data_IF_789090057751
#
_entry.id   IF_789090057751
#
_cell.length_a   1.000
_cell.length_b   1.000
_cell.length_c   1.000
_cell.angle_alpha   90.00
_cell.angle_beta   90.00
_cell.angle_gamma   90.00
#
_symmetry.space_group_name_H-M   'P 1'
#
loop_
_entity.id
_entity.type
_entity.pdbx_description
1 polymer ?
#
# COMPACT_ATOMS: atom_id res chain seq x y z
N UNK A 1 34.09 26.58 16.93
CA UNK A 1 34.19 26.05 15.87
C UNK A 1 32.53 24.71 15.60
N UNK A 2 32.10 24.58 14.88
CA UNK A 2 31.19 23.44 14.39
C UNK A 2 32.18 22.17 14.97
N UNK A 3 33.31 22.18 13.74
CA UNK A 3 34.68 21.29 13.75
C UNK A 3 35.05 20.90 15.08
N UNK A 4 35.02 21.70 15.98
CA UNK A 4 35.76 21.74 17.01
C UNK A 4 34.74 20.49 18.51
N UNK A 5 33.39 21.08 18.19
CA UNK A 5 32.53 20.08 18.77
C UNK A 5 32.64 18.65 18.37
N UNK A 6 32.95 18.88 16.92
CA UNK A 6 32.31 17.21 16.43
C UNK A 6 34.00 16.48 17.06
N UNK A 7 34.98 17.20 16.45
CA UNK A 7 36.28 16.49 17.26
C UNK A 7 36.59 15.87 19.09
N UNK A 8 35.88 16.99 19.64
CA UNK A 8 35.46 16.88 21.07
C UNK A 8 34.79 15.51 21.18
N UNK A 9 33.55 15.33 20.51
CA UNK A 9 32.62 14.72 20.71
C UNK A 9 32.70 13.33 20.18
N UNK A 10 33.94 13.28 18.99
CA UNK A 10 34.80 11.73 18.54
C UNK A 10 35.54 11.68 19.36
N UNK A 11 36.01 12.30 19.90
CA UNK A 11 37.42 11.96 21.33
C UNK A 11 37.07 11.80 22.70
N UNK A 12 35.64 11.94 22.75
CA UNK A 12 35.19 11.94 24.19
C UNK A 12 34.06 10.20 23.71
N UNK A 13 33.71 10.21 23.02
CA UNK A 13 32.85 8.64 22.16
C UNK A 13 34.28 7.59 22.51
N UNK A 14 35.55 7.92 21.43
CA UNK A 14 36.11 7.00 21.69
C UNK A 14 36.66 6.88 23.28
N UNK A 15 37.16 7.45 23.74
CA UNK A 15 37.81 7.43 25.15
C UNK A 15 36.70 6.35 26.01
N UNK A 16 35.40 7.10 25.61
CA UNK A 16 34.61 6.48 26.31
C UNK A 16 34.40 4.90 25.87
N UNK A 17 34.51 4.44 25.27
CA UNK A 17 34.39 3.45 24.47
C UNK A 17 35.48 2.70 24.94
N UNK A 18 36.61 3.09 25.27
CA UNK A 18 38.25 2.39 25.31
C UNK A 18 37.83 2.29 26.83
N UNK A 19 37.37 2.87 27.74
CA UNK A 19 37.17 2.93 29.24
C UNK A 19 35.91 1.83 29.14
N UNK A 20 34.45 1.74 28.73
CA UNK A 20 33.90 0.65 28.51
C UNK A 20 34.35 -0.74 28.27
N UNK A 21 35.22 -0.77 27.40
CA UNK A 21 36.19 -2.25 27.32
C UNK A 21 37.12 -2.33 27.93
N UNK A 22 37.79 -1.55 29.24
CA UNK A 22 38.44 -1.91 30.23
C UNK A 22 37.76 -2.39 31.00
N UNK A 23 36.40 -1.94 31.56
CA UNK A 23 36.10 -2.13 32.87
C UNK A 23 35.20 -3.17 32.69
N UNK A 24 34.69 -4.26 31.26
CA UNK A 24 33.96 -5.08 31.04
C UNK A 24 32.18 -4.50 31.46
N UNK A 25 32.26 -3.04 30.70
CA UNK A 25 30.71 -2.46 30.63
C UNK A 25 30.06 -1.85 29.62
N UNK A 26 30.71 -3.04 28.52
CA UNK A 26 30.76 -2.61 26.91
C UNK A 26 29.33 -3.20 26.81
N UNK A 27 28.89 -4.07 27.47
CA UNK A 27 27.26 -4.56 27.48
C UNK A 27 26.30 -4.17 27.64
N UNK A 28 25.15 -3.72 26.95
CA UNK A 28 24.09 -3.02 27.91
C UNK A 28 23.71 -3.98 29.29
N UNK A 29 23.22 -3.05 30.07
CA UNK A 29 22.87 -3.99 31.59
C UNK A 29 21.93 -4.88 31.34
N UNK A 30 22.33 -5.97 31.86
CA UNK A 30 21.14 -6.85 32.04
C UNK A 30 19.72 -6.52 32.53
N UNK A 31 20.26 -5.54 33.99
CA UNK A 31 18.95 -5.21 34.61
C UNK A 31 18.38 -4.28 34.00
N UNK A 32 18.95 -3.33 33.01
CA UNK A 32 17.65 -2.36 31.79
C UNK A 32 17.20 -2.67 30.66
N UNK A 33 17.15 -4.20 30.64
CA UNK A 33 16.79 -5.09 29.34
C UNK A 33 15.23 -5.18 29.84
N UNK A 34 14.19 -4.84 29.54
CA UNK A 34 13.06 -4.86 29.45
C UNK A 34 12.29 -6.15 28.42
N UNK A 35 12.06 -7.83 29.23
CA UNK A 35 11.47 -8.45 28.23
C UNK A 35 10.22 -8.36 27.85
N UNK A 36 10.01 -7.63 26.10
CA UNK A 36 8.57 -7.09 25.99
C UNK A 36 8.69 -8.58 25.55
N UNK A 37 9.14 -9.89 24.59
CA UNK A 37 8.76 -10.68 24.11
C UNK A 37 7.88 -11.66 24.94
N UNK A 38 7.66 -11.68 26.65
CA UNK A 38 6.79 -12.35 27.01
C UNK A 38 5.65 -12.08 26.89
N UNK A 39 4.82 -10.69 27.40
CA UNK A 39 3.80 -10.14 27.07
C UNK A 39 3.28 -9.76 26.05
N UNK A 40 4.36 -9.59 24.92
CA UNK A 40 3.96 -9.71 23.51
C UNK A 40 3.32 -11.03 23.13
N UNK A 41 3.76 -12.02 23.39
CA UNK A 41 3.64 -13.46 23.17
C UNK A 41 2.32 -13.68 23.44
N UNK A 42 1.92 -13.38 24.86
CA UNK A 42 0.40 -13.60 25.45
C UNK A 42 -0.33 -12.62 24.84
N UNK A 43 -0.35 -11.42 24.26
CA UNK A 43 -0.72 -10.69 23.99
C UNK A 43 -1.81 -11.84 22.47
N UNK A 44 -0.60 -12.20 21.33
CA UNK A 44 -0.39 -12.84 20.16
C UNK A 44 -1.18 -13.71 20.39
N UNK A 45 -1.42 -15.10 21.56
CA UNK A 45 -1.53 -15.62 21.86
C UNK A 45 -3.04 -16.01 22.05
N UNK A 46 -3.23 -14.41 23.03
CA UNK A 46 -4.89 -14.18 23.13
C UNK A 46 -5.53 -14.05 21.97
N UNK A 47 -5.04 -13.30 20.91
CA UNK A 47 -5.62 -12.41 19.42
C UNK A 47 -5.96 -13.71 19.13
N UNK A 48 -4.99 -14.73 19.16
CA UNK A 48 -4.99 -15.93 18.01
C UNK A 48 -6.36 -16.79 18.28
N UNK A 49 -6.44 -17.15 20.28
CA UNK A 49 -7.63 -17.97 20.91
C UNK A 49 -8.89 -17.28 20.60
N UNK A 50 -9.11 -16.07 20.67
CA UNK A 50 -10.13 -14.98 20.64
C UNK A 50 -11.27 -14.52 19.02
N UNK A 51 -9.81 -13.85 18.88
CA UNK A 51 -10.47 -13.25 17.14
C UNK A 51 -9.96 -14.27 16.33
N UNK A 52 -8.84 -15.04 16.28
CA UNK A 52 -8.53 -15.90 14.80
C UNK A 52 -9.78 -16.95 14.39
N UNK A 53 -9.95 -17.84 16.06
CA UNK A 53 -10.88 -18.86 15.88
C UNK A 53 -11.83 -18.15 15.97
N UNK A 54 -12.73 -16.83 16.67
CA UNK A 54 -13.61 -16.22 16.42
C UNK A 54 -14.59 -16.91 17.47
N UNK A 55 -15.56 -16.22 17.69
CA UNK A 55 -16.85 -16.33 18.40
C UNK A 55 -18.07 -17.12 17.92
N UNK A 56 -18.79 -18.23 18.27
CA UNK A 56 -20.02 -18.77 18.10
C UNK A 56 -20.71 -17.74 17.18
N UNK A 57 -21.26 -17.85 16.21
CA UNK A 57 -21.78 -17.16 15.31
C UNK A 57 -21.69 -15.87 14.31
N UNK A 58 -20.34 -15.57 15.56
CA UNK A 58 -20.05 -14.45 14.71
C UNK A 58 -18.50 -14.75 13.46
N UNK A 59 -17.95 -15.86 13.64
CA UNK A 59 -16.69 -16.59 12.78
C UNK A 59 -15.64 -15.70 13.95
N UNK A 60 -14.27 -16.24 12.97
CA UNK A 60 -13.40 -15.40 13.64
C UNK A 60 -12.47 -14.94 12.08
N UNK A 61 -11.66 -14.24 12.50
CA UNK A 61 -10.91 -13.37 11.41
C UNK A 61 -10.53 -14.22 10.64
N UNK A 62 -9.82 -15.64 11.14
CA UNK A 62 -9.74 -16.80 9.87
C UNK A 62 -11.08 -17.09 8.98
N UNK A 63 -12.07 -17.08 9.38
CA UNK A 63 -13.21 -17.26 8.60
C UNK A 63 -13.72 -16.10 7.46
N UNK A 64 -13.31 -14.83 8.25
CA UNK A 64 -13.39 -13.62 7.04
C UNK A 64 -12.41 -13.26 5.82
N UNK A 65 -11.40 -14.10 6.04
CA UNK A 65 -10.50 -14.08 4.90
C UNK A 65 -10.53 -15.14 4.46
N UNK A 66 -10.93 -16.33 4.63
CA UNK A 66 -11.37 -17.32 3.40
C UNK A 66 -12.82 -16.92 3.12
N UNK A 67 -13.89 -16.45 3.26
CA UNK A 67 -14.82 -15.94 2.59
C UNK A 67 -14.39 -14.52 2.17
N UNK A 68 -13.53 -13.58 2.09
CA UNK A 68 -13.18 -12.92 1.08
C UNK A 68 -12.38 -13.26 0.15
N UNK A 69 -11.22 -14.22 0.11
CA UNK A 69 -10.73 -15.18 -0.72
C UNK A 69 -11.48 -15.68 -1.38
N UNK A 70 -12.78 -16.42 -0.95
CA UNK A 70 -13.96 -17.06 -1.79
C UNK A 70 -14.72 -15.86 -2.19
N UNK A 71 -15.14 -14.87 -1.89
CA UNK A 71 -15.96 -13.88 -2.47
C UNK A 71 -15.79 -12.86 -3.38
N UNK A 72 -14.23 -12.21 -3.28
CA UNK A 72 -13.85 -11.34 -3.96
C UNK A 72 -12.17 -12.07 -4.51
N UNK A 73 -11.32 -12.62 -4.14
CA UNK A 73 -10.68 -12.51 -4.66
C UNK A 73 -10.07 -13.95 -5.79
N UNK A 74 -11.10 -15.01 -5.47
CA UNK A 74 -11.34 -16.32 -6.44
C UNK A 74 -11.93 -15.54 -7.53
N UNK A 75 -13.37 -15.20 -7.75
CA UNK A 75 -13.81 -14.83 -8.72
C UNK A 75 -12.99 -13.49 -9.97
N UNK A 76 -12.13 -13.08 -8.84
CA UNK A 76 -11.49 -11.66 -10.26
C UNK A 76 -10.53 -12.00 -10.03
N UNK A 77 -9.79 -13.38 -9.86
CA UNK A 77 -8.42 -14.01 -10.37
C UNK A 77 -8.90 -14.68 -11.58
N UNK A 78 -10.08 -15.82 -11.42
CA UNK A 78 -10.55 -16.72 -12.83
C UNK A 78 -11.47 -15.97 -13.27
N UNK A 79 -11.81 -14.60 -12.91
CA UNK A 79 -12.39 -13.48 -14.38
C UNK A 79 -11.42 -13.01 -15.12
N UNK A 80 -10.46 -12.58 -14.46
CA UNK A 80 -8.86 -12.11 -15.37
C UNK A 80 -8.16 -12.77 -16.06
N UNK A 81 -8.11 -14.59 -16.04
CA UNK A 81 -7.72 -15.76 -16.11
C UNK A 81 -8.69 -16.53 -17.57
N UNK A 82 -10.01 -15.92 -17.19
CA UNK A 82 -10.87 -16.41 -18.35
C UNK A 82 -10.71 -15.74 -19.99
N UNK A 83 -10.57 -14.50 -19.74
CA UNK A 83 -9.84 -13.60 -21.08
C UNK A 83 -9.33 -14.05 -21.15
N UNK A 84 -9.18 -13.88 -22.66
CA UNK A 84 -7.73 -14.10 -23.90
C UNK A 84 -6.71 -12.79 -23.56
N UNK A 85 -5.62 -13.81 -23.94
CA UNK A 85 -4.61 -12.89 -23.47
C UNK A 85 -4.56 -11.14 -24.07
N UNK A 86 -5.05 -11.07 -25.50
CA UNK A 86 -5.35 -10.17 -26.24
C UNK A 86 -6.23 -8.66 -25.99
N UNK A 87 -7.76 -9.61 -25.36
CA UNK A 87 -8.55 -8.64 -24.65
C UNK A 87 -7.73 -7.99 -23.50
N UNK A 88 -6.97 -8.52 -22.70
CA UNK A 88 -6.64 -8.25 -21.53
C UNK A 88 -5.23 -6.54 -22.18
N UNK A 89 -5.11 -7.27 -23.35
CA UNK A 89 -3.88 -6.13 -23.48
C UNK A 89 -4.69 -4.80 -24.48
N UNK A 90 -5.90 -5.26 -24.88
CA UNK A 90 -6.89 -4.35 -25.54
C UNK A 90 -6.90 -3.51 -24.16
N UNK A 91 -7.73 -4.10 -23.06
CA UNK A 91 -8.39 -3.47 -21.63
C UNK A 91 -6.98 -2.48 -21.26
N UNK A 92 -6.07 -2.84 -21.16
CA UNK A 92 -4.99 -2.02 -20.68
C UNK A 92 -4.83 -0.92 -21.80
N UNK A 93 -4.79 -0.91 -23.20
CA UNK A 93 -4.46 0.01 -23.89
C UNK A 93 -5.63 0.98 -23.91
N UNK A 94 -6.77 0.39 -24.26
CA UNK A 94 -8.17 1.35 -23.50
C UNK A 94 -7.55 2.15 -22.47
N UNK A 95 -7.44 1.34 -21.37
CA UNK A 95 -8.03 2.33 -19.89
C UNK A 95 -6.82 3.68 -20.29
N UNK A 96 -5.42 2.98 -20.45
CA UNK A 96 -4.12 4.08 -20.27
C UNK A 96 -4.54 4.91 -21.72
N UNK A 97 -5.56 4.74 -22.56
CA UNK A 97 -5.48 5.98 -23.66
C UNK A 97 -6.47 6.88 -23.24
N UNK A 98 -7.59 6.18 -22.45
CA UNK A 98 -8.80 7.17 -21.81
C UNK A 98 -8.07 8.28 -20.69
N UNK A 99 -7.30 7.45 -19.89
CA UNK A 99 -6.56 8.28 -18.72
C UNK A 99 -5.42 9.32 -19.28
N UNK A 100 -4.48 8.69 -20.33
CA UNK A 100 -3.41 9.25 -20.61
C UNK A 100 -3.42 9.47 -22.18
N UNK A 101 -2.24 9.61 -23.03
CA UNK A 101 -2.01 9.42 -23.97
C UNK A 101 -1.92 8.39 -24.76
N UNK A 102 -1.95 8.38 -26.01
CA UNK A 102 -1.36 7.24 -27.16
C UNK A 102 -0.14 6.82 -26.52
N UNK A 103 1.22 7.21 -25.88
CA UNK A 103 2.35 7.47 -25.70
C UNK A 103 2.21 6.36 -24.63
N UNK A 104 1.24 6.68 -23.91
CA UNK A 104 1.60 5.71 -22.25
C UNK A 104 0.39 4.44 -22.59
N UNK A 105 -0.15 4.37 -23.14
CA UNK A 105 -1.21 3.45 -23.54
C UNK A 105 -0.26 2.45 -24.31
N UNK A 106 0.80 2.94 -25.37
CA UNK A 106 1.81 1.94 -26.15
C UNK A 106 2.67 1.36 -24.95
N UNK A 107 3.23 2.07 -23.81
CA UNK A 107 4.11 1.57 -22.61
C UNK A 107 3.10 0.88 -21.83
N UNK A 108 2.32 0.85 -21.68
CA UNK A 108 1.66 0.04 -20.68
C UNK A 108 1.16 -1.40 -21.29
N UNK A 109 0.81 -0.88 -22.70
CA UNK A 109 0.58 -2.58 -23.26
C UNK A 109 1.66 -3.31 -23.83
N UNK A 110 3.07 -2.78 -24.00
CA UNK A 110 4.66 -3.17 -24.32
C UNK A 110 4.70 -3.71 -22.91
N UNK A 111 4.75 -3.38 -21.71
CA UNK A 111 4.92 -3.59 -20.97
C UNK A 111 4.20 -4.95 -19.98
N UNK A 112 2.82 -4.84 -20.30
CA UNK A 112 1.94 -6.06 -20.54
C UNK A 112 2.33 -7.02 -20.89
N UNK A 113 2.46 -7.03 -22.61
CA UNK A 113 3.09 -8.08 -23.23
C UNK A 113 4.33 -8.52 -23.33
N UNK A 114 5.31 -7.93 -22.85
CA UNK A 114 6.12 -8.50 -22.37
C UNK A 114 6.51 -9.54 -21.01
N UNK A 115 5.61 -9.60 -20.31
CA UNK A 115 4.93 -10.41 -18.92
C UNK A 115 4.60 -11.39 -19.74
N UNK A 116 3.74 -11.76 -20.94
CA UNK A 116 3.73 -12.71 -21.84
C UNK A 116 4.65 -13.57 -22.47
N UNK A 117 5.67 -12.70 -23.17
CA UNK A 117 6.89 -13.03 -23.49
C UNK A 117 7.83 -13.80 -22.27
N UNK A 118 7.72 -13.31 -21.16
CA UNK A 118 8.24 -13.68 -20.29
C UNK A 118 7.76 -15.24 -19.31
N UNK A 119 7.34 -15.61 -19.76
CA UNK A 119 6.18 -17.16 -19.52
C UNK A 119 5.27 -16.72 -18.23
N UNK A 120 5.32 -15.86 -17.68
CA UNK A 120 4.99 -15.88 -16.26
C UNK A 120 3.46 -15.14 -16.03
N UNK A 121 2.75 -15.45 -17.19
CA UNK A 121 1.43 -14.38 -17.64
C UNK A 121 0.43 -15.34 -16.07
N UNK A 122 0.12 -16.33 -15.59
CA UNK A 122 -1.09 -16.46 -15.27
C UNK A 122 -0.29 -16.16 -13.21
N UNK A 123 0.76 -16.07 -13.05
CA UNK A 123 1.50 -15.23 -11.78
C UNK A 123 1.34 -14.12 -12.10
N UNK A 124 1.16 -13.24 -12.94
CA UNK A 124 1.28 -11.29 -13.18
C UNK A 124 -0.50 -11.56 -13.22
N UNK A 125 -1.30 -12.09 -13.70
CA UNK A 125 -2.60 -12.30 -13.55
C UNK A 125 -3.54 -12.34 -12.40
N UNK A 126 -2.72 -13.54 -11.42
CA UNK A 126 -3.07 -13.73 -9.65
C UNK A 126 -2.32 -12.34 -8.99
N UNK A 127 -1.07 -11.66 -9.21
CA UNK A 127 -0.61 -10.63 -8.89
C UNK A 127 -1.47 -9.43 -8.67
N UNK A 128 -2.57 -9.08 -10.00
CA UNK A 128 -2.48 -8.05 -10.50
C UNK A 128 -3.95 -8.15 -9.89
N UNK A 129 -4.57 -8.96 -10.01
CA UNK A 129 -5.82 -9.85 -9.18
C UNK A 129 -6.00 -9.12 -7.42
N UNK A 130 -4.91 -9.62 -6.46
CA UNK A 130 -4.59 -8.86 -5.67
C UNK A 130 -4.24 -7.79 -5.32
N UNK A 131 -3.74 -6.81 -6.30
CA UNK A 131 -3.84 -5.70 -6.25
C UNK A 131 -4.74 -4.88 -6.40
N UNK A 132 -5.78 -5.15 -7.79
CA UNK A 132 -6.90 -4.65 -7.56
C UNK A 132 -7.66 -4.65 -6.72
N UNK A 133 -7.78 -5.83 -6.10
CA UNK A 133 -8.77 -6.20 -4.57
C UNK A 133 -8.43 -5.11 -3.40
N UNK A 134 -6.77 -5.30 -3.28
CA UNK A 134 -6.47 -4.58 -2.44
C UNK A 134 -6.91 -2.72 -2.67
N UNK A 135 -6.81 -2.14 -4.02
CA UNK A 135 -6.60 -1.05 -4.85
C UNK A 135 -7.98 -0.34 -4.63
N UNK A 136 -8.54 -1.34 -5.02
CA UNK A 136 -10.28 -0.90 -4.80
C UNK A 136 -10.71 -0.34 -3.27
N UNK A 137 -10.48 -1.60 -1.92
CA UNK A 137 -10.54 -1.64 -0.75
C UNK A 137 -9.61 -0.19 -0.13
N UNK A 138 -8.56 -0.16 -0.18
CA UNK A 138 -7.84 1.08 -0.05
C UNK A 138 -8.59 2.67 -0.64
N UNK A 139 -8.68 2.17 -1.52
CA UNK A 139 -9.49 3.68 -2.17
C UNK A 139 -10.82 4.27 -1.91
N UNK A 140 -11.42 2.94 -1.38
CA UNK A 140 -12.99 3.28 -0.87
C UNK A 140 -12.58 3.76 0.81
N UNK A 141 -11.72 2.95 1.96
CA UNK A 141 -11.61 3.38 2.88
C UNK A 141 -11.00 4.81 2.88
N UNK A 142 -9.49 5.06 2.29
CA UNK A 142 -8.98 5.57 2.45
C UNK A 142 -9.66 6.85 1.71
N UNK A 143 -10.06 7.49 0.27
CA UNK A 143 -10.96 8.26 0.41
C UNK A 143 -12.07 9.05 1.09
N UNK A 144 -12.80 7.72 1.78
CA UNK A 144 -13.70 8.21 2.72
C UNK A 144 -13.01 8.83 3.95
N UNK A 145 -12.12 8.40 4.29
CA UNK A 145 -11.59 8.83 6.02
C UNK A 145 -10.90 10.18 5.48
N UNK A 146 -10.44 9.66 4.48
CA UNK A 146 -9.46 11.40 3.97
C UNK A 146 -10.55 12.65 3.53
N UNK A 147 -11.44 12.26 3.34
CA UNK A 147 -12.84 13.22 3.10
C UNK A 147 -13.24 13.77 4.57
N UNK A 148 -13.22 12.67 5.41
CA UNK A 148 -13.91 12.77 6.95
C UNK A 148 -12.73 13.96 7.57
N UNK A 149 -11.31 13.03 7.25
CA UNK A 149 -10.35 13.96 7.73
C UNK A 149 -10.25 15.51 7.63
N UNK A 150 -10.51 15.80 6.37
CA UNK A 150 -10.71 17.25 5.48
C UNK A 150 -11.62 18.25 6.03
N UNK A 151 -13.12 17.50 6.34
CA UNK A 151 -13.76 18.17 6.83
C UNK A 151 -13.86 18.00 8.41
N UNK A 152 -13.59 17.42 8.99
CA UNK A 152 -13.38 17.78 10.47
C UNK A 152 -11.84 17.67 11.44
N UNK A 153 -11.59 18.79 11.56
CA UNK A 153 -9.95 19.23 12.28
C UNK A 153 -9.78 18.21 13.81
N UNK A 154 -11.41 17.64 14.52
CA UNK A 154 -10.92 16.18 14.80
C UNK A 154 -10.73 15.39 14.54
N UNK A 155 -11.51 14.69 13.41
CA UNK A 155 -11.14 13.69 13.19
C UNK A 155 -9.74 13.71 12.44
N UNK A 156 -9.20 14.80 11.55
CA UNK A 156 -8.12 14.60 11.11
C UNK A 156 -6.78 14.54 12.73
N UNK A 157 -6.86 15.35 13.75
CA UNK A 157 -5.97 15.53 14.76
C UNK A 157 -5.87 13.62 15.42
N UNK A 158 -7.04 13.37 15.76
CA UNK A 158 -6.98 12.12 16.06
C UNK A 158 -6.85 11.09 14.73
N UNK A 159 -6.83 10.84 13.37
CA UNK A 159 -6.41 10.19 13.05
C UNK A 159 -4.30 10.45 12.45
N UNK A 160 -4.15 11.24 12.94
CA UNK A 160 -2.81 11.43 12.08
C UNK A 160 -1.48 10.56 13.18
N UNK A 161 -1.61 11.08 14.92
CA UNK A 161 -0.83 10.08 15.26
C UNK A 161 -0.37 8.50 14.73
N UNK A 162 -2.10 8.28 14.42
CA UNK A 162 -2.52 6.82 14.11
C UNK A 162 -1.78 6.77 12.74
N UNK A 163 -1.92 7.31 11.58
CA UNK A 163 -1.28 7.33 10.39
C UNK A 163 0.29 7.29 10.47
N UNK A 164 0.74 8.49 11.01
CA UNK A 164 1.82 8.50 11.22
C UNK A 164 3.32 7.35 12.30
N UNK A 165 2.11 6.54 12.87
CA UNK A 165 2.52 4.89 13.44
C UNK A 165 2.97 4.14 12.06
N UNK A 166 1.22 4.20 11.10
CA UNK A 166 1.28 2.77 10.08
C UNK A 166 2.38 3.66 8.92
N UNK A 167 2.77 4.46 8.60
CA UNK A 167 3.57 4.94 7.99
C UNK A 167 5.76 5.18 8.19
N UNK A 168 5.93 5.16 9.23
CA UNK A 168 6.96 4.89 10.33
C UNK A 168 7.43 3.23 9.97
N UNK A 169 6.30 2.70 9.84
CA UNK A 169 6.87 0.88 10.19
C UNK A 169 7.43 0.52 9.02
N UNK A 170 8.51 -0.46 8.90
CA UNK A 170 8.87 -1.19 7.42
C UNK A 170 7.86 -2.20 7.29
N UNK A 171 7.81 -2.25 6.02
CA UNK A 171 6.60 -3.09 5.23
C UNK A 171 6.54 -4.46 5.39
N UNK A 172 7.42 -5.43 6.11
CA UNK A 172 7.56 -6.37 6.66
C UNK A 172 6.89 -6.81 8.47
N UNK A 173 6.85 -5.79 8.98
CA UNK A 173 6.49 -5.60 10.22
C UNK A 173 4.52 -5.79 10.23
N UNK A 174 4.33 -5.22 9.16
CA UNK A 174 2.76 -5.04 8.71
C UNK A 174 1.96 -6.87 8.80
N UNK A 175 2.97 -7.59 8.22
CA UNK A 175 2.82 -9.17 7.67
C UNK A 175 2.58 -9.97 9.17
N UNK A 176 3.44 -9.60 10.23
CA UNK A 176 3.32 -10.39 11.12
C UNK A 176 1.71 -10.31 12.37
N UNK A 177 1.12 -9.36 12.55
CA UNK A 177 -0.28 -9.16 13.02
C UNK A 177 -0.99 -9.76 12.45
N UNK A 178 -0.84 -9.19 10.92
CA UNK A 178 -2.02 -9.66 10.11
C UNK A 178 -2.16 -11.31 9.72
N UNK A 179 -0.96 -12.07 9.65
CA UNK A 179 -0.50 -13.93 9.62
C UNK A 179 -1.02 -13.65 10.94
N UNK A 180 -0.96 -13.61 12.39
CA UNK A 180 -1.24 -14.04 13.13
C UNK A 180 -2.94 -14.02 13.70
N UNK A 181 -3.60 -12.89 13.10
CA UNK A 181 -4.93 -12.58 12.84
C UNK A 181 -6.04 -13.12 11.48
N UNK A 182 -5.49 -13.64 10.25
CA UNK A 182 -6.01 -13.79 9.19
C UNK A 182 -4.77 -15.18 8.61
N UNK A 183 -4.36 -15.62 9.45
CA UNK A 183 -3.78 -17.05 8.88
C UNK A 183 -2.47 -16.22 7.67
N UNK A 184 -1.95 -17.27 6.62
CA UNK A 184 -1.13 -17.77 5.68
C UNK A 184 -2.06 -17.49 4.46
N UNK A 185 -1.60 -16.79 3.65
CA UNK A 185 -2.55 -16.85 1.99
C UNK A 185 -2.79 -15.27 1.57
N UNK A 186 -3.60 -15.16 0.57
CA UNK A 186 -3.73 -14.60 -0.20
C UNK A 186 -4.44 -13.22 0.43
N UNK A 187 -5.43 -13.56 1.04
CA UNK A 187 -6.58 -12.74 2.07
C UNK A 187 -5.25 -11.79 2.86
N UNK A 188 -4.83 -12.50 4.33
CA UNK A 188 -3.75 -11.43 4.57
C UNK A 188 -2.87 -10.87 4.13
N UNK A 189 -2.25 -10.75 2.66
CA UNK A 189 -0.98 -10.09 2.48
C UNK A 189 -2.10 -8.84 1.54
N UNK A 190 -3.55 -9.32 1.04
CA UNK A 190 -4.17 -8.22 0.65
C UNK A 190 -4.52 -6.79 1.98
N UNK A 191 -4.71 -7.51 2.95
CA UNK A 191 -5.65 -6.89 4.14
C UNK A 191 -3.65 -6.12 4.54
N UNK A 192 -3.01 -6.56 4.68
CA UNK A 192 -1.71 -5.67 5.04
C UNK A 192 -1.23 -4.80 4.21
N UNK A 193 -1.30 -5.41 2.53
CA UNK A 193 -1.54 -4.23 1.63
C UNK A 193 -2.22 -2.77 1.77
N UNK A 194 -3.62 -3.07 2.21
CA UNK A 194 -4.45 -1.99 2.54
C UNK A 194 -4.29 -1.57 3.82
N UNK A 195 -3.86 -2.23 4.56
CA UNK A 195 -3.18 -1.12 5.85
C UNK A 195 -2.09 -0.09 5.32
N UNK A 196 -1.42 -0.79 4.90
CA UNK A 196 0.34 0.06 4.33
C UNK A 196 -0.62 1.24 3.47
N UNK A 197 -1.31 1.14 2.39
CA UNK A 197 -1.28 2.32 1.91
C UNK A 197 -2.17 2.99 1.88
N UNK A 198 -2.99 2.88 3.18
CA UNK A 198 -4.31 3.30 3.62
C UNK A 198 -3.89 4.86 3.96
N UNK A 199 -2.85 4.98 4.69
CA UNK A 199 -2.32 6.56 5.57
C UNK A 199 -1.92 7.62 4.40
N UNK A 200 -1.12 6.81 3.26
CA UNK A 200 -0.90 7.60 1.97
C UNK A 200 -2.10 8.52 1.61
N UNK A 201 -3.40 7.51 0.80
CA UNK A 201 -4.45 7.80 0.56
C UNK A 201 -5.28 8.68 1.33
N UNK A 202 -5.08 8.64 2.51
CA UNK A 202 -6.03 9.47 3.27
C UNK A 202 -6.04 10.88 3.72
N UNK A 203 -4.07 11.10 3.14
CA UNK A 203 -3.58 12.05 3.57
C UNK A 203 -3.09 12.79 2.54
N UNK A 204 -3.48 12.24 1.21
CA UNK A 204 -2.92 12.65 -0.02
C UNK A 204 -4.67 13.34 -0.18
N UNK A 205 -5.50 12.58 -0.18
CA UNK A 205 -7.43 13.09 -0.29
C UNK A 205 -7.39 14.44 0.55
N UNK A 206 -6.95 14.42 1.80
CA UNK A 206 -6.95 15.08 2.95
C UNK A 206 -6.87 16.81 2.26
N UNK A 207 -5.41 16.44 2.42
CA UNK A 207 -4.69 17.51 1.90
C UNK A 207 -4.93 18.04 0.60
N UNK A 208 -5.72 17.44 -0.89
CA UNK A 208 -6.17 17.74 -1.61
C UNK A 208 -7.43 18.59 -2.22
N UNK A 209 -8.49 18.33 -0.85
CA UNK A 209 -9.41 19.05 -0.43
C UNK A 209 -9.05 20.44 0.30
N UNK A 210 -8.17 20.05 1.06
CA UNK A 210 -7.89 21.36 1.89
C UNK A 210 -7.10 22.42 1.51
N UNK A 211 -6.75 22.12 0.11
CA UNK A 211 -5.82 22.62 -0.78
C UNK A 211 -7.20 23.43 -1.81
N UNK A 212 -7.92 23.13 -2.31
CA UNK A 212 -9.35 23.88 -2.94
C UNK A 212 -9.77 25.58 -2.76
N UNK A 213 -8.98 26.23 -3.73
CA UNK A 213 -9.23 27.61 -3.19
C UNK A 213 -10.45 28.06 -2.76
N UNK A 214 -10.41 28.99 -1.23
CA UNK A 214 -11.54 29.19 -0.54
C UNK A 214 -12.14 30.20 -1.40
N UNK A 215 -12.18 31.04 -1.97
CA UNK A 215 -12.77 31.68 -2.48
C UNK A 215 -13.98 31.20 -3.53
N UNK A 216 -13.31 30.12 -4.08
CA UNK A 216 -14.36 29.15 -4.75
C UNK A 216 -15.26 28.79 -3.66
N UNK A 217 -15.25 28.25 -2.55
CA UNK A 217 -15.94 27.90 -1.62
C UNK A 217 -16.55 28.76 -1.19
N UNK A 218 -16.42 29.98 -0.94
CA UNK A 218 -16.88 31.22 -0.45
C UNK A 218 -18.56 31.63 -1.82
N UNK A 219 -18.05 31.61 -2.98
CA UNK A 219 -18.85 31.70 -3.78
C UNK A 219 -20.04 30.64 -3.44
N UNK A 220 -19.84 29.37 -3.67
CA UNK A 220 -20.27 28.45 -3.56
C UNK A 220 -21.63 28.37 -2.16
N UNK A 221 -20.88 29.21 -1.51
CA UNK A 221 -21.60 29.42 -0.11
C UNK A 221 -22.88 30.42 -0.13
N UNK A 222 -22.45 31.29 -0.83
CA UNK A 222 -23.11 33.23 -0.97
C UNK A 222 -24.19 32.41 -1.92
N UNK A 223 -23.96 31.63 -3.45
CA UNK A 223 -25.39 30.93 -3.52
C UNK A 223 -25.84 29.94 -3.15
N UNK A 224 -26.06 30.00 -1.75
CA UNK A 224 -26.81 29.28 -0.80
C UNK A 224 -26.62 27.25 -0.56
N UNK A 225 -25.14 27.05 -1.21
CA UNK A 225 -24.65 25.77 -1.51
C UNK A 225 -24.84 24.89 -0.02
N UNK A 226 -25.27 24.27 0.53
CA UNK A 226 -25.26 23.49 1.16
C UNK A 226 -23.77 22.47 1.40
N UNK A 227 -23.52 21.87 2.71
CA UNK A 227 -21.97 21.66 2.51
C UNK A 227 -21.47 20.30 2.00
N UNK A 228 -22.82 19.08 1.46
CA UNK A 228 -23.12 18.46 0.42
C UNK A 228 -23.05 18.99 -0.61
N UNK A 229 -23.11 19.38 -1.02
CA UNK A 229 -22.92 20.36 -2.21
C UNK A 229 -22.02 21.09 -2.42
N UNK A 230 -21.01 21.66 -1.87
CA UNK A 230 -19.64 22.07 -2.10
C UNK A 230 -19.00 21.05 -1.64
N UNK A 231 -18.99 19.85 -1.59
CA UNK A 231 -18.17 18.44 -1.49
C UNK A 231 -18.51 18.44 -2.63
N UNK A 232 -19.42 17.48 -3.44
CA UNK A 232 -19.83 17.05 -4.16
C UNK A 232 -19.37 17.83 -6.36
N UNK A 233 -19.97 19.17 -5.75
CA UNK A 233 -20.11 19.81 -6.82
C UNK A 233 -18.66 20.75 -7.22
N UNK A 234 -17.85 21.05 -6.01
CA UNK A 234 -16.80 21.80 -5.97
C UNK A 234 -16.06 21.21 -5.55
N UNK A 235 -15.76 20.61 -4.08
CA UNK A 235 -14.23 20.39 -3.37
C UNK A 235 -13.62 19.03 -4.36
N UNK A 236 -14.78 17.88 -4.70
CA UNK A 236 -14.18 16.69 -5.13
C UNK A 236 -13.66 17.09 -6.96
N UNK A 237 -14.46 17.74 -7.33
CA UNK A 237 -14.11 18.38 -9.08
C UNK A 237 -12.54 19.17 -8.61
N UNK A 238 -12.54 19.92 -7.84
CA UNK A 238 -11.82 21.03 -8.03
C UNK A 238 -10.18 20.36 -7.66
N UNK A 239 -10.46 19.21 -6.44
CA UNK A 239 -9.23 18.02 -5.99
C UNK A 239 -8.94 17.27 -6.90
N UNK A 240 -9.47 17.09 -8.34
CA UNK A 240 -9.46 16.13 -8.77
C UNK A 240 -7.98 15.58 -9.24
N UNK A 241 -6.98 16.57 -9.58
CA UNK A 241 -5.69 16.25 -9.29
C UNK A 241 -5.47 15.74 -8.69
N UNK A 242 -5.51 15.82 -7.52
CA UNK A 242 -4.85 15.46 -5.93
C UNK A 242 -5.25 13.93 -5.40
N UNK A 243 -6.88 14.07 -5.69
CA UNK A 243 -7.60 12.69 -5.80
C UNK A 243 -6.77 11.33 -6.93
N UNK A 244 -6.13 12.08 -8.02
CA UNK A 244 -5.66 10.80 -9.14
C UNK A 244 -4.08 10.40 -8.57
N UNK A 245 -3.56 11.47 -7.86
CA UNK A 245 -2.15 11.08 -7.08
C UNK A 245 -2.75 10.61 -5.68
N UNK A 246 -3.35 10.19 -5.24
CA UNK A 246 -4.04 9.36 -3.97
C UNK A 246 -4.05 8.16 -4.82
N UNK A 247 -4.71 8.39 -5.91
CA UNK A 247 -5.39 6.73 -6.54
C UNK A 247 -3.82 6.11 -6.76
N UNK A 248 -2.97 6.65 -7.52
CA UNK A 248 -1.31 6.36 -8.01
C UNK A 248 -0.76 6.02 -6.87
N UNK A 249 -0.48 6.89 -5.98
CA UNK A 249 0.40 5.86 -5.06
C UNK A 249 -0.26 4.96 -4.19
N UNK A 250 -1.81 5.08 -4.01
CA UNK A 250 -2.14 3.91 -3.23
C UNK A 250 -2.37 2.49 -4.12
N UNK A 251 -1.93 2.77 -6.00
CA UNK A 251 -1.64 1.19 -6.15
C UNK A 251 -0.02 1.07 -6.00
N UNK A 252 0.75 2.36 -6.55
CA UNK A 252 2.40 1.56 -5.90
C UNK A 252 2.75 1.17 -4.60
N UNK A 253 1.99 1.82 -3.29
CA UNK A 253 2.11 1.41 -2.34
C UNK A 253 1.32 -0.04 -2.10
N UNK A 254 0.38 -0.76 -2.60
CA UNK A 254 -0.78 -2.00 -2.75
C UNK A 254 0.35 -3.04 -3.47
N UNK A 255 0.94 -2.60 -4.48
CA UNK A 255 2.31 -3.55 -5.09
C UNK A 255 2.93 -3.97 -4.41
N UNK A 256 3.95 -2.80 -4.14
CA UNK A 256 4.70 -3.43 -2.75
C UNK A 256 4.45 -4.39 -2.01
N UNK A 257 3.28 -3.85 -1.37
CA UNK A 257 3.19 -4.89 -0.36
C UNK A 257 2.07 -6.48 -0.47
N UNK A 258 1.75 -6.70 -1.69
CA UNK A 258 1.71 -7.55 -2.15
C UNK A 258 2.02 -8.52 -2.92
N UNK A 259 3.41 -8.03 -3.78
CA UNK A 259 5.21 -8.52 -3.26
C UNK A 259 5.34 -9.07 -2.11
N UNK A 260 5.56 -8.76 -1.39
CA UNK A 260 6.38 -8.87 -0.19
C UNK A 260 5.12 -10.38 0.30
N UNK A 261 3.72 -10.15 0.06
CA UNK A 261 2.73 -11.29 0.84
C UNK A 261 2.94 -12.36 0.59
N UNK A 262 4.28 -12.34 -0.75
CA UNK A 262 4.74 -13.87 -1.16
C UNK A 262 5.25 -14.69 -0.32
N UNK A 263 6.03 -13.91 0.83
CA UNK A 263 6.18 -15.01 1.75
C UNK A 263 5.45 -14.97 2.61
N UNK A 264 4.39 -15.19 2.85
CA UNK A 264 3.59 -15.22 3.88
C UNK A 264 2.06 -16.41 3.23
N UNK A 265 2.82 -16.99 2.15
CA UNK A 265 1.82 -17.82 0.88
C UNK A 265 0.99 -17.39 0.32
N UNK A 266 0.71 -15.81 -0.34
CA UNK A 266 0.20 -15.23 -1.14
C UNK A 266 0.16 -16.00 -1.86
N UNK A 267 0.80 -16.60 -2.78
CA UNK A 267 1.17 -16.78 -4.55
C UNK A 267 2.03 -15.91 -5.36
N UNK A 268 1.92 -16.13 -6.50
CA UNK A 268 2.12 -15.28 -7.63
C UNK A 268 3.15 -14.96 -7.76
N UNK A 269 3.62 -13.76 -8.46
CA UNK A 269 5.03 -13.01 -8.57
C UNK A 269 6.00 -13.05 -7.83
N UNK A 270 5.53 -12.70 -6.33
CA UNK A 270 6.24 -12.32 -5.14
C UNK A 270 6.78 -13.89 -4.33
N UNK A 271 5.83 -14.87 -4.50
CA UNK A 271 5.90 -16.42 -4.37
C UNK A 271 7.17 -16.65 -5.16
N UNK A 272 6.91 -16.57 -6.60
CA UNK A 272 8.06 -16.71 -7.88
C UNK A 272 9.76 -15.62 -7.35
N UNK A 273 9.18 -14.48 -6.67
CA UNK A 273 10.72 -14.01 -6.20
C UNK A 273 10.98 -14.83 -5.22
N UNK A 274 10.79 -14.76 -3.91
CA UNK A 274 10.66 -15.10 -2.92
C UNK A 274 11.34 -16.64 -2.89
N UNK A 275 10.80 -17.43 -3.61
CA UNK A 275 11.34 -19.19 -3.89
C UNK A 275 12.87 -18.91 -4.80
N UNK A 276 12.57 -18.02 -5.66
CA UNK A 276 13.77 -17.60 -7.02
C UNK A 276 15.25 -17.44 -5.70
N UNK A 277 15.19 -16.43 -4.62
CA UNK A 277 15.86 -16.02 -3.69
C UNK A 277 16.64 -16.97 -2.61
N UNK A 278 15.59 -18.30 -2.17
CA UNK A 278 15.70 -18.80 -0.92
C UNK A 278 16.20 -20.51 -1.40
N UNK A 279 15.71 -20.50 -2.64
CA UNK A 279 16.65 -21.80 -3.43
C UNK A 279 17.71 -21.26 -4.40
N UNK A 280 17.93 -20.04 -4.49
CA UNK A 280 19.40 -19.59 -5.31
C UNK A 280 18.83 -19.67 -6.83
N UNK A 281 17.66 -20.04 -7.15
CA UNK A 281 17.55 -20.01 -8.57
C UNK A 281 17.17 -19.06 -9.24
N UNK A 282 18.30 -18.03 -9.41
CA UNK A 282 18.47 -16.72 -10.09
C UNK A 282 17.53 -16.49 -11.44
N UNK A 283 17.14 -17.46 -12.29
CA UNK A 283 16.82 -17.38 -13.41
C UNK A 283 14.38 -17.40 -12.94
N UNK A 284 14.32 -17.85 -11.96
CA UNK A 284 12.93 -17.92 -11.53
C UNK A 284 12.78 -16.37 -10.88
N UNK A 285 13.58 -16.09 -10.18
CA UNK A 285 13.53 -14.64 -9.40
C UNK A 285 13.80 -13.74 -10.30
N UNK A 286 14.72 -13.42 -10.87
CA UNK A 286 15.27 -12.65 -12.01
C UNK A 286 14.08 -12.48 -13.15
N UNK A 287 13.54 -13.16 -13.50
CA UNK A 287 12.33 -13.53 -14.67
C UNK A 287 10.64 -12.98 -13.89
N UNK A 288 10.68 -13.22 -12.73
CA UNK A 288 9.25 -12.80 -12.06
C UNK A 288 9.72 -11.34 -11.22
N UNK A 289 10.98 -11.12 -11.30
CA UNK A 289 11.62 -9.68 -10.60
C UNK A 289 11.06 -8.91 -12.02
N UNK A 290 11.36 -8.86 -13.28
CA UNK A 290 11.44 -8.34 -14.54
C UNK A 290 10.14 -8.42 -14.58
N UNK A 291 8.84 -9.10 -14.69
CA UNK A 291 7.55 -9.14 -14.26
C UNK A 291 6.67 -8.07 -13.64
N UNK A 292 7.10 -8.18 -12.29
CA UNK A 292 6.89 -7.60 -11.64
C UNK A 292 7.24 -5.86 -11.91
N UNK A 293 8.12 -5.64 -12.21
CA UNK A 293 8.80 -4.19 -12.71
C UNK A 293 7.79 -3.58 -13.79
N UNK A 294 7.30 -4.61 -15.19
CA UNK A 294 6.40 -4.61 -16.29
C UNK A 294 5.10 -4.29 -15.34
N UNK A 295 4.55 -5.15 -14.57
CA UNK A 295 2.99 -4.99 -13.84
C UNK A 295 3.03 -3.78 -13.50
N UNK A 296 4.48 -3.27 -12.76
CA UNK A 296 4.40 -1.78 -11.62
C UNK A 296 4.66 -0.43 -12.76
N UNK A 297 4.81 -0.89 -13.91
CA UNK A 297 5.07 0.18 -15.19
C UNK A 297 3.69 0.37 -15.64
N UNK A 298 2.77 -0.80 -15.98
CA UNK A 298 1.81 -0.53 -16.69
C UNK A 298 0.96 0.14 -15.76
N UNK A 299 0.58 -0.69 -14.47
CA UNK A 299 -0.23 -0.20 -13.56
C UNK A 299 0.00 1.84 -13.25
N UNK A 300 1.09 2.23 -12.76
CA UNK A 300 1.73 3.39 -13.42
C UNK A 300 1.58 4.20 -14.41
N UNK A 301 1.38 3.62 -15.40
CA UNK A 301 1.02 4.44 -16.78
C UNK A 301 -1.03 4.40 -16.78
N UNK A 302 -1.51 3.02 -16.37
CA UNK A 302 -3.08 3.53 -16.26
C UNK A 302 -3.39 4.28 -15.62
N UNK A 303 -2.73 4.68 -14.04
CA UNK A 303 -3.19 6.02 -13.32
C UNK A 303 -2.73 7.16 -13.17
N UNK A 304 -1.45 7.12 -13.53
CA UNK A 304 -1.03 8.59 -13.66
C UNK A 304 -1.51 9.53 -14.53
N UNK A 305 -2.45 10.62 -13.93
CA UNK A 305 -2.69 11.43 -14.74
C UNK A 305 -1.65 12.26 -15.59
N UNK A 306 -1.77 12.60 -16.49
CA UNK A 306 -1.30 13.32 -18.28
C UNK A 306 -2.02 14.42 -18.12
N UNK A 307 -1.13 15.24 -18.04
CA UNK A 307 -1.62 16.50 -18.23
C UNK A 307 -2.26 17.21 -19.10
N UNK A 308 -3.50 16.41 -19.88
CA UNK A 308 -4.41 16.87 -20.76
C UNK A 308 -5.45 18.08 -20.55
N UNK A 309 -5.39 18.14 -19.58
CA UNK A 309 -6.55 19.44 -19.02
C UNK A 309 -6.26 20.88 -18.91
N UNK A 310 -5.02 20.99 -18.80
CA UNK A 310 -4.11 22.54 -18.86
C UNK A 310 -4.52 23.48 -20.81
N UNK A 311 -5.06 22.49 -21.35
CA UNK A 311 -4.81 23.25 -23.06
C UNK A 311 -6.71 23.29 -23.41
N UNK A 312 -7.45 22.93 -22.69
CA UNK A 312 -8.97 23.24 -22.78
C UNK A 312 -9.66 24.21 -22.36
N UNK A 313 -8.87 25.39 -21.87
CA UNK A 313 -9.01 27.18 -20.73
C UNK A 313 -8.49 27.69 -21.13
N UNK A 314 -7.52 27.69 -22.53
CA UNK A 314 -6.79 28.73 -22.83
C UNK A 314 -7.69 29.84 -24.49
#
# INVERSE_FOLDING_TARGET
SRRTVWLVALAGTAVAAVAARLLGRAEWPAGATLNIAEPVNDAVNWMTAHLYSGVPVIGGTADWAAHFTTWMLDPLRDGLRALPWWSVLLIVAALAWLIGTWRTALTATLAMAAIGVLSVWDSSLDTLSQVLAAVAVTLVLGIATGVAAARSDRVDRILRPVLDVFQTMPQFVYLIPVVALFGVGRAPAVVAAVVYALPAVVRITAQGLRQVDPAALESARSLGATGRQQLWQVQLPLARRSLLLAVNQGVVLVLAVVIIGGLVGAGALGYDVAFGLAQGDLATGLVAGAAIVCLGLMLDRVTQPTGRSAKKGA
#
